data_IF_461059975781
#
_entry.id   IF_461059975781
#
_cell.length_a   1.000
_cell.length_b   1.000
_cell.length_c   1.000
_cell.angle_alpha   90.00
_cell.angle_beta   90.00
_cell.angle_gamma   90.00
#
_symmetry.space_group_name_H-M   'P 1'
#
loop_
_entity.id
_entity.type
_entity.pdbx_description
1 polymer ?
#
# COMPACT_ATOMS: atom_id res chain seq x y z
N UNK A 1 -10.14 5.49 -12.91
CA UNK A 1 -10.24 6.51 -12.32
C UNK A 1 -9.26 7.89 -12.88
N UNK A 2 -8.94 8.30 -13.88
CA UNK A 2 -7.39 9.11 -13.58
C UNK A 2 -7.81 10.54 -12.89
N UNK A 3 -7.42 10.95 -11.42
CA UNK A 3 -7.27 12.41 -10.87
C UNK A 3 -6.80 12.93 -11.85
N UNK A 4 -7.07 13.62 -13.00
CA UNK A 4 -6.20 14.68 -13.40
C UNK A 4 -6.15 16.04 -11.96
N UNK A 5 -5.08 16.57 -11.95
CA UNK A 5 -4.34 17.50 -10.99
C UNK A 5 -4.96 19.05 -11.50
N UNK A 6 -5.54 18.68 -12.65
CA UNK A 6 -5.99 20.12 -13.18
C UNK A 6 -7.28 20.84 -12.60
N UNK A 7 -7.17 19.97 -11.80
CA UNK A 7 -8.62 20.81 -11.21
C UNK A 7 -9.03 20.56 -9.52
N UNK A 8 -7.72 21.47 -8.87
CA UNK A 8 -8.08 21.30 -7.47
C UNK A 8 -8.85 23.24 -7.96
N UNK A 9 -10.36 22.46 -7.13
CA UNK A 9 -11.01 23.87 -6.66
C UNK A 9 -10.43 24.60 -5.49
N UNK A 10 -9.81 25.77 -5.71
CA UNK A 10 -9.24 26.60 -4.88
C UNK A 10 -10.42 26.64 -3.61
N UNK A 11 -10.28 26.01 -2.71
CA UNK A 11 -11.49 25.98 -1.45
C UNK A 11 -11.01 26.81 -1.07
N UNK A 12 -12.20 27.72 -0.56
CA UNK A 12 -11.56 29.09 0.23
C UNK A 12 -10.91 29.35 1.99
N UNK A 13 -10.58 28.10 2.23
CA UNK A 13 -10.14 28.25 3.37
C UNK A 13 -8.72 27.30 3.98
N UNK A 14 -8.01 27.02 2.78
CA UNK A 14 -6.73 26.49 2.83
C UNK A 14 -5.99 27.61 2.46
N UNK A 15 -4.96 28.43 3.61
CA UNK A 15 -4.14 29.57 2.59
C UNK A 15 -3.07 29.14 2.59
N UNK A 16 -2.78 29.63 1.08
CA UNK A 16 -1.89 30.22 0.29
C UNK A 16 -0.37 30.26 1.43
N UNK A 17 -0.27 30.67 2.54
CA UNK A 17 0.60 30.53 3.76
C UNK A 17 0.59 29.03 3.72
N UNK A 18 -0.26 28.45 4.79
CA UNK A 18 -0.28 27.05 4.76
C UNK A 18 0.84 26.09 3.95
N UNK A 19 0.10 26.24 2.69
CA UNK A 19 0.25 26.02 1.74
C UNK A 19 1.99 25.60 1.37
N UNK A 20 2.59 26.74 1.18
CA UNK A 20 3.81 27.60 1.24
C UNK A 20 4.75 26.78 2.01
N UNK A 21 4.11 26.59 3.09
CA UNK A 21 5.08 26.16 4.46
C UNK A 21 5.21 24.57 4.13
N UNK A 22 3.80 23.83 4.19
CA UNK A 22 3.86 22.56 3.23
C UNK A 22 4.87 22.28 2.68
N UNK A 23 4.91 22.75 1.53
CA UNK A 23 5.93 22.86 0.28
C UNK A 23 7.57 22.94 0.67
N UNK A 24 7.47 23.65 1.95
CA UNK A 24 8.94 23.83 2.50
C UNK A 24 9.18 22.88 3.19
N UNK A 25 7.75 22.43 4.07
CA UNK A 25 8.43 21.15 4.70
C UNK A 25 9.16 19.80 3.68
N UNK A 26 8.23 19.76 2.78
CA UNK A 26 8.35 18.57 2.12
C UNK A 26 9.57 19.05 1.16
N UNK A 27 10.05 19.25 0.82
CA UNK A 27 11.05 19.39 -0.13
C UNK A 27 12.43 19.27 1.20
N UNK A 28 12.15 20.28 2.08
CA UNK A 28 13.07 19.96 3.39
C UNK A 28 13.06 18.55 3.85
N UNK A 29 12.15 17.62 3.82
CA UNK A 29 11.96 16.25 4.22
C UNK A 29 12.37 15.21 3.25
N UNK A 30 12.46 15.57 1.57
CA UNK A 30 12.80 14.99 0.47
C UNK A 30 14.55 14.99 0.44
N UNK A 31 15.05 16.25 0.81
CA UNK A 31 16.55 16.52 1.04
C UNK A 31 16.82 15.33 2.39
N UNK A 32 16.51 15.61 3.36
CA UNK A 32 17.21 15.11 4.60
C UNK A 32 17.09 13.45 4.34
N UNK A 33 16.04 12.68 3.69
CA UNK A 33 15.47 11.67 3.61
C UNK A 33 16.33 10.97 2.58
N UNK A 34 16.92 11.66 1.56
CA UNK A 34 17.32 11.48 0.15
C UNK A 34 16.58 10.82 -0.71
N UNK A 35 14.93 11.07 -0.62
CA UNK A 35 14.14 10.22 -1.26
C UNK A 35 14.16 10.99 -2.64
N UNK A 36 13.78 10.43 -3.95
CA UNK A 36 14.07 11.51 -4.99
C UNK A 36 13.13 12.13 -5.19
N UNK A 37 11.74 11.90 -5.15
CA UNK A 37 10.47 12.41 -5.21
C UNK A 37 9.11 12.14 -4.72
N UNK A 38 7.97 12.54 -4.21
CA UNK A 38 7.24 12.66 -4.23
C UNK A 38 5.86 13.20 -4.36
N UNK A 39 4.37 12.56 -4.43
CA UNK A 39 3.39 13.31 -4.27
C UNK A 39 2.54 13.80 -3.58
N UNK A 40 2.35 14.88 -3.44
CA UNK A 40 1.18 15.21 -1.91
C UNK A 40 -0.23 15.92 -2.52
N UNK A 41 -1.16 14.91 -1.26
CA UNK A 41 -2.47 15.50 -1.47
C UNK A 41 -2.70 15.95 -0.39
N UNK A 42 -3.40 16.78 -0.11
CA UNK A 42 -4.29 17.70 1.21
C UNK A 42 -5.42 17.63 0.93
N UNK A 43 -6.18 16.69 1.71
CA UNK A 43 -7.62 16.73 1.62
C UNK A 43 -8.79 17.29 2.33
N UNK A 44 -9.45 18.38 2.66
CA UNK A 44 -10.00 18.99 3.70
C UNK A 44 -11.27 19.23 3.27
N UNK A 45 -12.40 18.72 4.21
CA UNK A 45 -14.31 18.67 4.29
C UNK A 45 -14.31 18.06 2.91
N UNK A 46 -13.24 16.73 2.49
CA UNK A 46 -13.59 16.01 0.85
C UNK A 46 -13.38 16.81 -0.19
N UNK A 47 -12.87 17.98 0.04
CA UNK A 47 -12.10 18.65 -1.11
C UNK A 47 -10.75 18.63 -1.05
N UNK A 48 -10.08 18.19 -2.49
CA UNK A 48 -8.71 18.56 -2.60
C UNK A 48 -8.34 19.89 -2.34
N UNK A 49 -7.30 20.31 -1.64
CA UNK A 49 -7.41 21.63 -0.94
C UNK A 49 -5.69 22.01 -1.32
N UNK A 50 -4.68 21.10 -1.75
CA UNK A 50 -3.55 21.47 -2.42
C UNK A 50 -3.33 20.08 -2.97
N UNK A 51 -2.86 19.99 -3.99
CA UNK A 51 -2.09 18.64 -4.35
C UNK A 51 -0.46 19.21 -5.71
N UNK A 52 0.20 18.52 -5.31
CA UNK A 52 1.70 18.54 -6.05
C UNK A 52 2.52 17.78 -6.05
N UNK A 53 3.36 17.56 -7.13
CA UNK A 53 4.95 16.65 -7.27
C UNK A 53 6.00 17.59 -6.80
N UNK A 54 6.63 16.66 -6.02
CA UNK A 54 8.06 17.19 -5.58
C UNK A 54 9.44 16.27 -6.43
N UNK A 55 10.27 16.66 -6.37
CA UNK A 55 11.58 16.19 -6.95
C UNK A 55 11.42 15.52 -8.40
N UNK A 56 11.93 14.39 -8.21
CA UNK A 56 12.01 12.91 -9.78
C UNK A 56 11.28 11.89 -9.28
N UNK A 57 10.19 11.38 -10.32
CA UNK A 57 9.66 10.39 -10.63
C UNK A 57 11.19 9.05 -10.55
N UNK A 58 11.86 9.83 -11.74
CA UNK A 58 13.00 8.98 -12.13
C UNK A 58 14.06 9.64 -12.19
N UNK A 59 15.37 9.46 -11.55
CA UNK A 59 16.58 9.94 -11.25
C UNK A 59 17.26 9.49 -12.24
N UNK A 60 17.33 8.49 -13.15
CA UNK A 60 18.45 8.33 -14.63
C UNK A 60 17.91 9.20 -15.72
N UNK A 61 16.74 9.06 -16.01
CA UNK A 61 16.07 10.25 -16.56
C UNK A 61 15.60 11.43 -16.43
N UNK A 62 15.98 11.80 -15.03
CA UNK A 62 15.48 13.32 -14.89
C UNK A 62 13.93 13.60 -14.71
N UNK A 63 13.27 12.34 -14.77
CA UNK A 63 11.89 12.59 -15.29
C UNK A 63 10.64 13.48 -13.98
N UNK A 64 10.30 14.35 -13.59
CA UNK A 64 10.07 15.32 -12.63
C UNK A 64 8.61 14.64 -12.20
N UNK A 65 8.12 14.45 -10.79
CA UNK A 65 7.26 13.86 -10.35
C UNK A 65 5.69 14.44 -10.99
N UNK A 66 4.89 14.24 -11.46
CA UNK A 66 3.72 14.70 -12.10
C UNK A 66 2.51 14.21 -11.40
N UNK A 67 1.56 14.83 -11.91
CA UNK A 67 -0.48 14.29 -11.95
C UNK A 67 -0.19 12.82 -11.99
N UNK A 68 0.04 12.17 -13.00
CA UNK A 68 0.58 11.26 -14.01
C UNK A 68 1.01 10.13 -13.73
N UNK A 69 2.00 10.03 -12.22
CA UNK A 69 3.31 9.56 -12.01
C UNK A 69 2.53 8.55 -11.19
N UNK A 70 2.65 7.36 -11.65
CA UNK A 70 2.32 5.83 -10.69
C UNK A 70 3.46 5.57 -9.63
N UNK A 71 2.66 5.52 -8.37
CA UNK A 71 3.69 4.91 -7.73
C UNK A 71 3.47 3.40 -7.05
N UNK A 72 4.38 2.46 -6.58
CA UNK A 72 3.81 1.11 -5.84
C UNK A 72 3.35 1.82 -4.57
N UNK A 73 2.36 1.82 -4.24
CA UNK A 73 1.56 2.12 -2.62
C UNK A 73 1.94 1.02 -1.70
N UNK A 74 2.56 -0.16 -1.76
CA UNK A 74 2.69 -1.20 -1.19
C UNK A 74 1.34 -1.63 -0.33
N UNK A 75 1.37 -1.28 1.37
CA UNK A 75 0.71 -2.10 1.78
C UNK A 75 -0.48 -1.29 1.89
N UNK A 76 -0.71 0.01 1.63
CA UNK A 76 -1.89 1.06 1.32
C UNK A 76 -2.68 0.20 0.36
N UNK A 77 -2.43 -0.67 -0.25
CA UNK A 77 -3.15 -1.65 -1.34
C UNK A 77 -4.50 -2.41 -0.72
N UNK A 78 -3.80 -2.77 1.01
CA UNK A 78 -4.75 -3.57 1.71
C UNK A 78 -5.83 -2.82 2.04
N UNK A 79 -6.22 -1.64 2.30
CA UNK A 79 -7.51 -0.65 2.52
C UNK A 79 -8.54 -1.03 1.50
N UNK A 80 -7.77 -1.20 0.23
CA UNK A 80 -8.75 -1.22 -1.17
C UNK A 80 -9.30 -2.80 -1.03
N UNK A 81 -8.45 -3.94 -0.79
CA UNK A 81 -8.97 -5.46 -0.36
C UNK A 81 -10.16 -5.85 0.49
N UNK A 82 -9.58 -4.66 1.91
CA UNK A 82 -10.45 -4.94 3.13
C UNK A 82 -11.82 -3.89 2.40
N UNK A 83 -11.96 -3.02 1.92
CA UNK A 83 -13.10 -2.40 1.13
C UNK A 83 -13.85 -3.79 0.34
N UNK A 84 -13.40 -4.53 -0.68
CA UNK A 84 -13.77 -5.05 -1.32
C UNK A 84 -14.60 -6.51 -0.47
N UNK A 85 -13.66 -6.77 0.20
CA UNK A 85 -14.15 -7.78 1.05
C UNK A 85 -15.61 -7.30 2.26
N UNK A 86 -15.91 -6.24 2.37
CA UNK A 86 -16.73 -5.25 2.88
C UNK A 86 -18.30 -5.18 1.90
N UNK A 87 -18.07 -5.20 1.07
CA UNK A 87 -18.85 -4.63 -0.42
C UNK A 87 -19.49 -6.58 -0.43
N UNK A 88 -18.58 -7.61 -0.26
CA UNK A 88 -19.03 -9.01 -0.79
C UNK A 88 -20.09 -9.12 0.65
N UNK A 89 -19.54 -8.86 1.62
CA UNK A 89 -20.51 -8.87 3.02
C UNK A 89 -21.59 -8.33 2.62
N UNK A 90 -21.46 -7.47 2.36
CA UNK A 90 -22.81 -6.37 2.54
C UNK A 90 -23.79 -7.43 1.29
N UNK A 91 -23.20 -7.68 -0.11
CA UNK A 91 -23.83 -8.33 -0.90
C UNK A 91 -24.32 -9.61 -0.82
N UNK A 92 -23.81 -10.10 0.62
CA UNK A 92 -24.49 -11.55 1.41
C UNK A 92 -23.79 -12.28 0.86
N UNK A 93 -22.28 -12.60 -0.24
CA UNK A 93 -21.55 -13.41 -0.83
C UNK A 93 -20.63 -13.91 0.41
N UNK A 94 -20.27 -13.40 1.39
CA UNK A 94 -19.51 -13.82 2.51
C UNK A 94 -19.80 -13.44 3.35
N UNK A 95 -20.10 -14.60 4.88
CA UNK A 95 -19.50 -13.79 6.12
C UNK A 95 -18.17 -13.04 6.59
N UNK A 96 -18.16 -12.31 7.10
CA UNK A 96 -16.34 -12.11 7.83
C UNK A 96 -16.19 -13.04 8.69
N UNK A 97 -17.11 -13.73 9.51
CA UNK A 97 -17.11 -14.82 10.48
C UNK A 97 -16.69 -16.19 9.53
N UNK A 98 -16.81 -15.86 8.45
CA UNK A 98 -16.47 -17.32 7.56
C UNK A 98 -14.88 -18.19 7.68
N UNK A 99 -15.06 -19.36 8.01
CA UNK A 99 -13.59 -20.10 7.79
C UNK A 99 -13.47 -19.98 6.51
N UNK A 100 -11.96 -19.07 6.19
CA UNK A 100 -11.36 -18.84 4.95
C UNK A 100 -11.13 -19.76 4.31
N UNK A 101 -11.12 -21.25 4.52
CA UNK A 101 -10.98 -22.77 4.07
C UNK A 101 -12.54 -22.87 2.88
N UNK A 102 -14.01 -22.05 3.62
CA UNK A 102 -14.86 -22.32 2.68
C UNK A 102 -14.94 -21.52 1.67
N UNK A 103 -14.10 -20.29 1.39
CA UNK A 103 -13.85 -19.64 -0.04
C UNK A 103 -12.66 -20.47 -0.76
N UNK A 104 -11.63 -20.80 0.35
CA UNK A 104 -10.71 -21.21 -0.45
C UNK A 104 -10.23 -22.54 -0.19
N UNK A 105 -10.77 -23.44 -0.59
CA UNK A 105 -10.78 -25.35 -0.33
C UNK A 105 -9.19 -25.36 -0.22
N UNK A 106 -7.95 -24.83 -0.72
CA UNK A 106 -6.69 -24.68 -1.20
C UNK A 106 -5.79 -24.00 0.11
N UNK A 107 -6.82 -23.23 0.65
CA UNK A 107 -5.80 -22.64 2.12
C UNK A 107 -6.11 -23.81 2.85
N UNK A 108 -4.19 -24.11 3.43
CA UNK A 108 -4.61 -25.49 4.77
C UNK A 108 -2.92 -24.54 5.41
N UNK A 109 -3.21 -24.69 6.85
CA UNK A 109 -2.13 -24.59 7.81
C UNK A 109 -1.19 -25.63 8.01
N UNK A 110 -0.34 -25.74 8.69
CA UNK A 110 0.63 -26.77 9.05
C UNK A 110 -0.61 -27.95 9.90
N UNK A 111 -1.60 -27.15 10.18
CA UNK A 111 -2.38 -28.50 10.98
C UNK A 111 -4.27 -27.83 10.46
N UNK A 112 -4.40 -28.82 10.25
CA UNK A 112 -5.92 -28.81 9.67
C UNK A 112 -6.89 -28.07 10.11
N UNK A 113 -6.53 -28.44 11.83
CA UNK A 113 -7.90 -27.81 13.11
C UNK A 113 -7.21 -26.08 12.70
N UNK A 114 -6.43 -25.81 12.44
CA UNK A 114 -5.89 -23.91 12.89
C UNK A 114 -6.60 -23.45 11.49
N UNK A 115 -6.73 -24.10 9.81
CA UNK A 115 -6.89 -23.33 8.87
C UNK A 115 -8.51 -23.72 8.75
N UNK A 116 -9.06 -24.61 9.23
CA UNK A 116 -10.47 -24.74 9.48
C UNK A 116 -11.21 -24.27 10.32
N UNK A 117 -10.74 -23.42 11.22
CA UNK A 117 -11.54 -21.93 12.20
C UNK A 117 -10.59 -20.46 11.93
N UNK A 118 -10.03 -20.63 11.00
CA UNK A 118 -9.47 -18.87 10.81
C UNK A 118 -10.82 -18.51 10.07
N UNK A 119 -10.85 -17.66 10.63
CA UNK A 119 -11.81 -16.40 9.76
C UNK A 119 -11.23 -15.40 8.62
N UNK A 120 -12.36 -14.84 8.04
CA UNK A 120 -11.99 -13.29 6.88
C UNK A 120 -11.53 -12.73 8.17
N UNK A 121 -12.38 -11.82 8.81
CA UNK A 121 -12.06 -11.23 9.93
C UNK A 121 -11.06 -11.30 10.47
N UNK A 122 -10.52 -12.75 10.93
CA UNK A 122 -8.95 -12.49 11.31
C UNK A 122 -8.09 -12.38 10.50
N UNK A 123 -7.83 -12.15 9.28
CA UNK A 123 -6.84 -11.95 8.17
C UNK A 123 -7.45 -10.55 8.13
N UNK A 124 -8.10 -9.81 8.50
CA UNK A 124 -8.26 -8.56 8.15
C UNK A 124 -7.81 -7.80 8.99
N UNK A 125 -8.20 -8.22 9.99
CA UNK A 125 -7.29 -8.00 11.60
C UNK A 125 -5.72 -7.81 11.97
N UNK A 126 -4.88 -8.99 11.73
CA UNK A 126 -3.64 -9.65 11.09
C UNK A 126 -4.01 -10.06 12.96
N UNK A 127 -4.98 -11.41 12.96
CA UNK A 127 -4.85 -11.97 14.24
C UNK A 127 -5.26 -13.25 14.04
N UNK A 128 -4.92 -13.94 12.90
CA UNK A 128 -5.18 -14.89 12.13
C UNK A 128 -3.76 -16.22 12.36
N UNK A 129 -2.52 -15.34 13.11
CA UNK A 129 -1.55 -16.14 13.71
C UNK A 129 -0.60 -16.70 12.95
N UNK A 130 -0.66 -15.90 11.39
CA UNK A 130 0.38 -15.76 10.49
C UNK A 130 1.39 -15.01 10.83
N UNK A 131 2.76 -15.79 10.32
CA UNK A 131 3.53 -14.47 10.65
C UNK A 131 4.13 -13.49 9.69
N UNK A 132 4.44 -12.23 9.93
CA UNK A 132 4.81 -11.54 8.83
C UNK A 132 5.28 -11.84 7.82
N UNK A 133 6.66 -12.45 8.07
CA UNK A 133 8.20 -12.73 6.85
C UNK A 133 7.54 -14.55 6.15
N UNK A 134 7.93 -14.44 5.08
CA UNK A 134 7.76 -15.54 4.71
C UNK A 134 9.75 -15.82 5.27
N UNK A 135 10.03 -15.75 6.58
CA UNK A 135 10.77 -16.90 6.98
C UNK A 135 9.80 -18.06 7.63
N UNK A 136 9.18 -18.53 6.56
CA UNK A 136 9.64 -19.71 5.66
C UNK A 136 11.11 -20.26 6.13
N UNK A 137 11.59 -20.26 7.17
CA UNK A 137 12.74 -20.66 7.77
C UNK A 137 13.21 -21.74 6.29
N UNK A 138 14.31 -21.09 5.31
CA UNK A 138 14.58 -21.89 4.24
C UNK A 138 15.23 -22.88 4.61
N UNK A 139 15.91 -22.56 5.73
CA UNK A 139 16.74 -24.34 5.58
C UNK A 139 16.06 -25.47 6.66
N UNK A 140 15.04 -24.97 7.28
CA UNK A 140 14.00 -26.30 7.41
C UNK A 140 12.84 -26.56 6.39
N UNK A 141 12.59 -25.72 5.68
CA UNK A 141 11.98 -25.89 4.64
C UNK A 141 12.54 -26.76 3.28
N UNK A 142 13.46 -26.49 3.39
CA UNK A 142 14.95 -26.76 2.06
C UNK A 142 14.66 -25.91 1.13
N UNK A 143 13.88 -24.88 0.81
CA UNK A 143 13.13 -23.90 -0.19
C UNK A 143 14.17 -22.85 -0.83
N UNK A 144 14.96 -23.11 -1.86
CA UNK A 144 15.97 -21.71 -2.36
C UNK A 144 15.20 -20.55 -1.82
N UNK A 145 15.88 -19.28 -1.23
CA UNK A 145 15.12 -18.37 -1.33
C UNK A 145 15.11 -17.28 -2.69
N UNK A 146 16.38 -17.98 -3.54
CA UNK A 146 16.37 -17.08 -4.71
C UNK A 146 14.88 -17.94 -5.82
N UNK A 147 14.54 -18.67 -5.45
CA UNK A 147 12.95 -18.60 -6.49
C UNK A 147 11.66 -18.31 -6.08
N UNK A 148 11.89 -17.82 -4.66
CA UNK A 148 10.26 -17.10 -4.27
C UNK A 148 10.44 -15.15 -4.39
N UNK A 149 11.57 -14.89 -5.40
CA UNK A 149 11.59 -13.53 -5.68
C UNK A 149 11.93 -13.35 -6.78
N UNK A 150 11.07 -12.63 -7.52
CA UNK A 150 11.26 -11.88 -9.00
C UNK A 150 13.13 -11.30 -9.22
N UNK A 151 13.52 -11.09 -10.37
CA UNK A 151 14.62 -10.39 -10.53
C UNK A 151 14.59 -8.97 -9.74
N UNK A 152 13.84 -8.21 -9.92
CA UNK A 152 13.30 -7.16 -9.95
C UNK A 152 13.39 -6.67 -8.27
N UNK A 153 13.18 -7.71 -7.36
CA UNK A 153 13.21 -7.56 -6.00
C UNK A 153 14.09 -7.87 -5.69
N UNK A 154 15.44 -7.94 -6.00
CA UNK A 154 16.71 -8.79 -5.83
C UNK A 154 17.36 -8.19 -5.53
N UNK A 155 17.81 -6.75 -6.60
CA UNK A 155 18.20 -5.91 -6.28
C UNK A 155 18.08 -4.80 -5.26
N UNK A 156 17.06 -5.00 -4.30
CA UNK A 156 16.09 -4.00 -3.74
C UNK A 156 17.58 -4.25 -2.40
N UNK A 157 17.83 -5.63 -2.06
CA UNK A 157 18.75 -6.02 -0.78
C UNK A 157 20.11 -6.26 -0.96
N UNK A 158 20.83 -6.12 -2.40
CA UNK A 158 22.02 -5.73 -2.63
C UNK A 158 22.97 -4.09 -2.25
N UNK A 159 21.41 -3.32 -1.55
CA UNK A 159 22.20 -1.88 -0.83
C UNK A 159 22.22 -2.19 0.36
N UNK A 160 23.77 -2.49 1.07
CA UNK A 160 23.45 -2.86 2.51
C UNK A 160 23.83 -1.55 3.16
#
# INVERSE_FOLDING_TARGET
MAFTLDHVAQGEHFSDQRTKEIDRIIEARLVETRVPGAAVVLVEDGRVVHARGFGLADVETETPVSSNTIFAIGSVSKSFVANALLQLERDGRISLDDPVVSHLPAFRSVTKKKSDTISIRQFMQHTSGFPCSTEIDTKRAGVDRRVLWPKWRRRQNDIG
#
